data_IF_427498807749
#
_entry.id   IF_427498807749
#
_cell.length_a   1.000
_cell.length_b   1.000
_cell.length_c   1.000
_cell.angle_alpha   90.00
_cell.angle_beta   90.00
_cell.angle_gamma   90.00
#
_symmetry.space_group_name_H-M   'P 1'
#
loop_
_entity.id
_entity.type
_entity.pdbx_description
1 polymer ?
#
# COMPACT_ATOMS: atom_id res chain seq x y z
N UNK A 1 -8.47 1.85 -21.29
CA UNK A 1 -7.44 3.09 -20.19
C UNK A 1 -6.27 2.09 -19.40
N UNK A 2 -5.04 3.12 -19.04
CA UNK A 2 -4.37 2.90 -18.19
C UNK A 2 -4.65 1.82 -16.85
N UNK A 3 -5.75 2.28 -15.96
CA UNK A 3 -6.12 1.55 -14.76
C UNK A 3 -6.82 0.37 -15.04
N UNK A 4 -7.75 0.20 -16.56
CA UNK A 4 -8.07 -1.02 -16.51
C UNK A 4 -6.62 -1.91 -16.96
N UNK A 5 -5.93 -1.73 -17.61
CA UNK A 5 -4.57 -2.49 -18.20
C UNK A 5 -4.05 -2.94 -16.16
N UNK A 6 -3.89 -1.74 -15.67
CA UNK A 6 -2.84 -2.40 -14.62
C UNK A 6 -3.62 -3.30 -13.59
N UNK A 7 -5.23 -3.31 -13.68
CA UNK A 7 -6.16 -4.28 -12.86
C UNK A 7 -5.82 -5.28 -13.84
N UNK A 8 -5.94 -5.67 -14.72
CA UNK A 8 -5.52 -7.27 -15.53
C UNK A 8 -4.41 -7.42 -15.43
N UNK A 9 -3.23 -6.44 -15.38
CA UNK A 9 -2.04 -6.91 -14.78
C UNK A 9 -1.53 -7.59 -13.65
N UNK A 10 -2.01 -7.25 -12.83
CA UNK A 10 -2.62 -7.36 -11.10
C UNK A 10 -3.01 -8.85 -11.19
N UNK A 11 -4.21 -8.73 -11.61
CA UNK A 11 -5.03 -10.08 -12.12
C UNK A 11 -4.27 -11.51 -12.48
N UNK A 12 -3.81 -11.13 -13.48
CA UNK A 12 -2.52 -12.32 -14.41
C UNK A 12 -1.04 -12.65 -13.44
N UNK A 13 -0.70 -11.35 -12.84
CA UNK A 13 0.44 -11.29 -11.87
C UNK A 13 -0.03 -12.86 -10.48
N UNK A 14 -1.47 -12.25 -10.44
CA UNK A 14 -1.59 -13.47 -8.62
C UNK A 14 -1.92 -14.39 -9.50
N UNK A 15 -2.05 -14.95 -10.81
CA UNK A 15 -2.50 -16.33 -11.58
C UNK A 15 -1.03 -17.11 -11.34
N UNK A 16 -0.40 -16.24 -11.55
CA UNK A 16 0.98 -16.74 -12.30
C UNK A 16 1.86 -16.74 -10.42
N UNK A 17 1.30 -15.99 -9.34
CA UNK A 17 2.37 -16.20 -8.45
C UNK A 17 1.57 -17.47 -7.97
N UNK A 18 0.64 -17.98 -7.92
CA UNK A 18 -0.82 -18.90 -7.17
C UNK A 18 -0.52 -20.38 -7.84
N UNK A 19 -0.04 -20.27 -9.13
CA UNK A 19 -0.82 -21.47 -9.83
C UNK A 19 0.13 -22.36 -10.59
N UNK A 20 0.40 -23.46 -10.76
CA UNK A 20 1.52 -23.99 -11.30
C UNK A 20 1.73 -23.29 -12.82
N UNK A 21 0.65 -24.17 -13.59
CA UNK A 21 0.51 -23.66 -14.62
C UNK A 21 -0.82 -22.70 -15.08
N UNK A 22 -0.26 -21.39 -14.95
CA UNK A 22 -0.96 -20.17 -15.17
C UNK A 22 -1.54 -19.83 -16.60
N UNK A 23 -2.68 -18.89 -16.59
CA UNK A 23 -3.16 -18.92 -17.68
C UNK A 23 -4.10 -18.00 -17.40
N UNK A 24 -4.37 -16.72 -18.38
CA UNK A 24 -5.18 -15.64 -18.10
C UNK A 24 -5.58 -15.11 -19.41
N UNK A 25 -6.91 -14.63 -19.70
CA UNK A 25 -7.65 -14.00 -20.65
C UNK A 25 -8.24 -12.93 -20.25
N UNK A 26 -7.97 -11.22 -20.41
CA UNK A 26 -8.50 -10.38 -19.73
C UNK A 26 -8.87 -9.55 -20.97
N UNK A 27 -9.11 -8.44 -21.15
CA UNK A 27 -9.72 -7.46 -22.18
C UNK A 27 -8.43 -7.24 -22.84
N UNK A 28 -7.13 -6.75 -22.19
CA UNK A 28 -6.16 -6.41 -22.98
C UNK A 28 -4.97 -6.77 -22.37
N UNK A 29 -5.04 -8.04 -21.54
CA UNK A 29 -3.51 -8.56 -21.15
C UNK A 29 -4.29 -10.06 -21.44
N UNK A 30 -3.45 -10.88 -22.28
CA UNK A 30 -3.45 -12.15 -22.31
C UNK A 30 -1.85 -12.65 -22.02
N UNK A 31 -2.29 -13.95 -21.55
CA UNK A 31 -1.19 -14.51 -20.72
C UNK A 31 -1.62 -16.19 -20.91
N UNK A 32 -0.79 -16.61 -22.51
CA UNK A 32 -1.46 -18.12 -22.75
C UNK A 32 -0.75 -19.06 -21.77
N UNK A 33 -1.25 -20.48 -20.92
CA UNK A 33 -0.81 -21.43 -20.62
C UNK A 33 0.84 -21.56 -20.85
N UNK A 34 1.40 -21.41 -19.47
CA UNK A 34 2.64 -21.31 -18.86
C UNK A 34 3.45 -21.64 -18.06
N UNK A 35 4.76 -21.61 -17.88
CA UNK A 35 5.03 -22.20 -16.56
C UNK A 35 6.18 -21.13 -16.13
N UNK A 36 6.20 -20.81 -14.57
CA UNK A 36 6.97 -20.10 -14.11
C UNK A 36 7.77 -20.58 -13.08
N UNK A 37 8.39 -20.50 -12.59
CA UNK A 37 9.54 -20.63 -11.49
C UNK A 37 10.90 -19.72 -11.08
N UNK A 38 11.48 -19.39 -9.94
CA UNK A 38 10.38 -19.68 -8.17
C UNK A 38 9.03 -18.99 -8.53
N UNK A 39 8.00 -19.97 -7.37
CA UNK A 39 6.80 -18.76 -6.95
C UNK A 39 7.49 -18.06 -6.07
N UNK A 40 6.88 -17.04 -5.47
CA UNK A 40 6.80 -16.25 -4.70
C UNK A 40 7.21 -16.69 -3.11
N UNK A 41 7.89 -16.51 -1.92
CA UNK A 41 8.30 -17.12 -0.45
C UNK A 41 6.81 -17.17 0.10
N UNK A 42 6.17 -15.32 -0.19
CA UNK A 42 4.85 -15.28 0.64
C UNK A 42 4.07 -15.34 0.32
N UNK A 43 2.93 -16.47 0.79
CA UNK A 43 1.63 -17.07 0.09
C UNK A 43 0.38 -16.61 0.79
N UNK A 44 -0.81 -16.30 -0.25
CA UNK A 44 -0.74 -16.79 -1.13
C UNK A 44 0.26 -16.16 -2.58
N UNK A 45 0.32 -15.29 -2.20
CA UNK A 45 1.43 -14.05 -3.06
C UNK A 45 2.06 -12.70 -2.18
N UNK A 46 3.12 -12.18 -2.57
CA UNK A 46 2.97 -10.70 -2.47
C UNK A 46 2.14 -9.66 -1.96
N UNK A 47 1.92 -8.95 -0.98
CA UNK A 47 0.91 -8.30 -0.75
C UNK A 47 1.18 -6.85 -1.73
N UNK A 48 -0.14 -6.80 -2.59
CA UNK A 48 -0.10 -5.43 -3.60
C UNK A 48 -0.78 -4.48 -3.62
N UNK A 49 0.35 -3.47 -2.85
CA UNK A 49 -0.49 -2.26 -2.15
C UNK A 49 -0.43 -0.84 -3.09
N UNK A 50 -1.56 -0.30 -3.75
CA UNK A 50 -1.96 0.64 -4.54
C UNK A 50 -1.95 1.95 -4.17
N UNK A 51 -1.38 2.77 -4.58
CA UNK A 51 -0.73 3.73 -4.73
C UNK A 51 -2.11 5.39 -4.92
N UNK A 52 -2.05 6.04 -4.27
CA UNK A 52 -2.67 7.02 -4.58
C UNK A 52 -3.80 8.41 -4.12
N UNK A 53 -4.16 8.94 -4.93
CA UNK A 53 -5.49 9.80 -4.20
C UNK A 53 -6.98 8.92 -4.12
N UNK A 54 -7.19 9.12 -2.76
CA UNK A 54 -8.58 8.96 -2.13
C UNK A 54 -9.71 9.87 -3.25
N UNK A 55 -11.26 9.33 -3.84
CA UNK A 55 -11.39 8.20 -3.65
C UNK A 55 -10.80 6.60 -4.70
N UNK A 56 -10.29 7.54 -5.58
CA UNK A 56 -10.33 6.23 -6.31
C UNK A 56 -9.13 5.79 -6.87
N UNK A 57 -7.72 5.83 -6.05
CA UNK A 57 -6.73 4.75 -5.54
C UNK A 57 -7.50 3.62 -4.46
N UNK A 58 -7.99 4.42 -3.20
CA UNK A 58 -8.95 3.24 -2.50
C UNK A 58 -9.87 2.56 -3.02
N UNK A 59 -10.65 2.71 -4.02
CA UNK A 59 -11.75 1.93 -5.15
C UNK A 59 -10.75 0.76 -5.37
N UNK A 60 -9.76 1.03 -6.14
CA UNK A 60 -8.58 0.12 -7.09
C UNK A 60 -8.08 -0.92 -5.46
N UNK A 61 -7.55 -0.24 -4.53
CA UNK A 61 -6.99 -1.08 -3.11
C UNK A 61 -8.54 -2.23 -3.23
N UNK A 62 -9.20 -1.51 -2.68
CA UNK A 62 -10.46 -2.59 -2.57
C UNK A 62 -10.80 -3.70 -3.46
N UNK A 63 -10.90 -2.99 -4.63
CA UNK A 63 -11.26 -3.67 -5.92
C UNK A 63 -10.43 -4.99 -6.02
N UNK A 64 -8.89 -4.81 -6.02
CA UNK A 64 -7.94 -5.84 -6.44
C UNK A 64 -6.50 -5.57 -5.55
N UNK A 65 -6.60 -4.59 -4.71
CA UNK A 65 -4.94 -4.87 -3.85
C UNK A 65 -5.27 -5.53 -2.57
N UNK A 66 -4.19 -5.48 -1.24
CA UNK A 66 -4.44 -5.64 -0.52
C UNK A 66 -3.70 -4.53 0.87
N UNK A 67 -3.94 -3.43 0.24
CA UNK A 67 -3.35 -2.45 1.10
C UNK A 67 -3.40 -0.86 -0.29
N UNK A 68 -3.86 0.18 0.53
CA UNK A 68 -3.44 1.56 -0.08
C UNK A 68 -2.67 2.56 0.59
N UNK A 69 -1.99 2.75 -0.13
CA UNK A 69 -0.98 3.94 -0.32
C UNK A 69 -1.19 5.37 -0.56
N UNK A 70 -2.02 5.90 0.08
CA UNK A 70 -1.80 7.73 0.16
C UNK A 70 -0.22 8.14 0.28
N UNK A 71 -0.34 9.56 0.20
CA UNK A 71 0.65 10.40 0.45
C UNK A 71 0.27 12.01 0.84
N UNK A 72 0.93 11.35 1.88
CA UNK A 72 0.94 12.78 2.74
C UNK A 72 1.68 14.08 2.69
N UNK A 73 2.49 13.89 1.55
CA UNK A 73 3.34 15.18 1.44
C UNK A 73 2.17 15.95 0.30
N UNK A 74 1.16 15.47 -0.50
CA UNK A 74 0.52 16.48 -1.22
C UNK A 74 -0.58 16.98 -0.67
N UNK A 75 -0.61 18.22 -0.99
CA UNK A 75 -1.78 19.38 -0.14
C UNK A 75 -2.70 19.13 0.23
N UNK A 76 -3.55 18.28 -0.93
CA UNK A 76 -5.01 17.48 -0.63
C UNK A 76 -5.44 16.65 -0.28
N UNK A 77 -4.22 15.95 0.61
CA UNK A 77 -4.14 15.21 1.45
C UNK A 77 -3.29 14.98 2.76
N UNK A 78 -3.13 16.76 2.98
CA UNK A 78 -2.34 16.55 4.30
C UNK A 78 -3.05 16.22 5.62
N UNK A 79 -3.96 15.55 5.81
CA UNK A 79 -4.66 14.58 6.62
C UNK A 79 -4.87 13.51 5.88
N UNK A 80 -4.40 12.63 5.71
CA UNK A 80 -4.69 11.54 5.08
C UNK A 80 -6.19 10.75 5.90
N UNK A 81 -5.83 10.71 7.35
CA UNK A 81 -6.61 10.20 8.36
C UNK A 81 -8.08 10.31 8.39
N UNK A 82 -8.65 11.34 7.35
CA UNK A 82 -10.09 12.29 7.49
C UNK A 82 -10.96 11.33 6.38
N UNK A 83 -10.09 10.54 5.53
CA UNK A 83 -10.51 9.47 4.35
C UNK A 83 -10.72 8.23 5.39
N UNK A 84 -10.23 7.78 6.00
CA UNK A 84 -10.47 6.63 6.89
C UNK A 84 -11.35 5.87 7.09
N UNK A 85 -12.88 6.82 7.38
CA UNK A 85 -13.96 6.40 7.91
C UNK A 85 -14.65 5.78 6.73
N UNK A 86 -14.86 7.10 5.58
CA UNK A 86 -14.89 6.76 4.07
C UNK A 86 -14.65 5.39 3.35
N UNK A 87 -13.30 5.06 3.46
CA UNK A 87 -12.57 4.33 3.21
C UNK A 87 -12.97 2.94 3.64
N UNK A 88 -13.33 2.56 5.11
CA UNK A 88 -14.01 1.67 5.55
C UNK A 88 -14.94 1.14 5.27
N UNK A 89 -16.07 2.61 4.90
CA UNK A 89 -17.21 2.08 4.60
C UNK A 89 -17.03 1.53 3.16
N UNK A 90 -16.60 1.83 2.18
CA UNK A 90 -16.50 1.71 1.08
C UNK A 90 -15.69 0.53 0.63
N UNK A 91 -15.00 0.09 1.62
CA UNK A 91 -14.51 -1.33 1.87
C UNK A 91 -15.88 -2.53 2.48
N UNK A 92 -16.65 -2.22 3.55
CA UNK A 92 -17.83 -2.88 3.66
C UNK A 92 -18.59 -3.12 2.44
N UNK A 93 -18.95 -1.75 2.13
CA UNK A 93 -20.14 -1.71 0.53
C UNK A 93 -19.32 -2.66 -0.07
N UNK A 94 -18.33 -2.85 -0.35
CA UNK A 94 -17.80 -3.73 -1.58
C UNK A 94 -17.37 -5.16 -1.22
N UNK A 95 -17.89 -5.42 -0.03
CA UNK A 95 -17.97 -7.03 0.70
C UNK A 95 -16.24 -7.47 0.84
N UNK A 96 -15.91 -6.33 1.50
CA UNK A 96 -14.58 -6.49 2.23
C UNK A 96 -14.46 -6.17 3.12
N UNK A 97 -13.44 -7.03 4.03
CA UNK A 97 -13.36 -6.44 5.35
C UNK A 97 -12.10 -5.76 5.30
N UNK A 98 -12.43 -4.48 5.78
CA UNK A 98 -11.55 -3.45 5.99
C UNK A 98 -10.65 -3.65 6.77
N UNK A 99 -10.39 -4.31 8.18
CA UNK A 99 -9.19 -4.85 8.24
C UNK A 99 -8.01 -6.13 7.30
N UNK A 100 -8.77 -6.05 6.11
CA UNK A 100 -7.87 -7.45 5.47
C UNK A 100 -7.12 -6.41 4.33
N UNK A 101 -6.91 -4.57 4.46
CA UNK A 101 -6.55 -3.71 3.06
C UNK A 101 -5.63 -2.85 4.30
N UNK A 102 -4.66 -3.48 4.12
CA UNK A 102 -3.36 -2.36 5.29
C UNK A 102 -3.49 -0.79 4.51
N UNK A 103 -3.15 -0.38 5.12
CA UNK A 103 -3.23 1.42 5.04
C UNK A 103 -1.71 1.72 5.33
N UNK A 104 -0.87 2.17 4.07
CA UNK A 104 0.19 2.80 4.49
C UNK A 104 0.38 4.25 4.01
N UNK A 105 1.10 5.47 4.78
CA UNK A 105 1.11 6.25 4.84
C UNK A 105 2.49 6.83 4.18
N UNK A 106 2.42 7.06 2.81
CA UNK A 106 3.90 8.07 2.66
C UNK A 106 4.06 8.99 2.86
N UNK A 107 5.22 9.74 2.41
CA UNK A 107 5.52 10.99 3.10
C UNK A 107 5.29 11.68 4.73
N UNK A 108 5.36 11.52 5.48
CA UNK A 108 5.04 11.29 6.97
C UNK A 108 5.89 12.20 7.65
N UNK A 109 5.82 13.36 8.47
CA UNK A 109 7.28 14.05 8.93
C UNK A 109 7.55 13.70 9.90
N UNK A 110 8.78 14.13 10.34
CA UNK A 110 9.32 13.46 11.65
C UNK A 110 8.61 14.38 12.80
N UNK A 111 7.20 13.57 13.31
CA UNK A 111 6.21 14.34 14.16
C UNK A 111 5.65 13.03 14.72
N UNK A 112 6.17 12.80 16.22
CA UNK A 112 5.50 11.81 17.38
C UNK A 112 3.92 11.93 17.78
N UNK A 113 3.53 13.08 17.98
CA UNK A 113 2.26 13.02 18.19
C UNK A 113 1.30 12.63 16.64
N UNK A 114 1.78 12.82 15.51
CA UNK A 114 0.94 12.40 14.42
C UNK A 114 1.26 10.83 13.93
N UNK A 115 2.51 10.40 14.52
CA UNK A 115 2.57 8.94 14.32
C UNK A 115 2.00 7.99 15.25
N UNK A 116 1.72 8.71 16.16
CA UNK A 116 1.02 7.78 17.56
C UNK A 116 -0.49 7.78 16.55
N UNK A 117 -0.98 9.45 16.19
CA UNK A 117 -2.20 9.29 16.15
C UNK A 117 -2.61 8.03 14.87
N UNK A 118 -1.86 8.36 13.78
CA UNK A 118 -2.32 6.85 13.07
C UNK A 118 -2.10 5.93 13.24
N UNK A 119 -1.18 5.38 14.66
CA UNK A 119 -1.33 4.25 14.99
C UNK A 119 -2.51 3.73 15.69
N UNK A 120 -3.01 4.93 16.32
CA UNK A 120 -4.40 4.60 17.25
C UNK A 120 -5.51 4.46 16.20
N UNK A 121 -5.53 4.92 15.22
CA UNK A 121 -6.14 5.12 14.08
C UNK A 121 -6.24 3.49 13.08
N UNK A 122 -5.47 3.07 13.07
CA UNK A 122 -4.98 1.67 12.41
C UNK A 122 -4.36 1.75 11.05
N UNK A 123 -3.53 3.06 11.21
CA UNK A 123 -2.49 2.82 9.70
C UNK A 123 -0.84 1.60 10.55
N UNK A 124 -1.48 0.97 9.18
CA UNK A 124 0.07 -0.31 9.31
C UNK A 124 1.10 0.05 9.63
N UNK A 125 1.50 1.18 8.36
CA UNK A 125 3.20 1.13 7.77
C UNK A 125 2.72 3.12 7.79
N UNK A 126 4.02 3.93 8.23
CA UNK A 126 4.75 4.86 7.74
C UNK A 126 5.84 4.55 6.89
N UNK A 127 5.41 5.53 5.72
CA UNK A 127 7.27 5.33 5.30
C UNK A 127 7.17 6.75 4.32
N UNK A 128 8.99 6.71 4.95
CA UNK A 128 8.97 8.08 5.46
C UNK A 128 10.62 8.69 3.96
N UNK A 129 10.67 9.50 3.53
CA UNK A 129 11.68 10.05 2.61
C UNK A 129 12.73 10.63 3.55
N UNK A 130 14.22 10.41 3.31
CA UNK A 130 15.36 11.16 3.38
C UNK A 130 16.16 11.92 2.66
N UNK A 131 16.24 12.85 2.73
CA UNK A 131 17.04 13.59 2.08
C UNK A 131 18.31 12.97 1.35
N UNK A 132 18.75 13.48 0.06
CA UNK A 132 20.04 12.93 -0.84
C UNK A 132 21.02 13.52 -0.32
N UNK A 133 21.20 12.82 0.73
CA UNK A 133 22.30 13.95 1.66
C UNK A 133 23.85 13.38 1.75
N UNK A 134 24.89 13.38 2.10
CA UNK A 134 26.11 12.64 2.94
C UNK A 134 25.88 12.23 4.41
N UNK A 135 26.52 10.78 4.47
CA UNK A 135 26.58 10.16 5.32
C UNK A 135 26.58 10.81 6.88
N UNK A 136 27.34 12.00 7.12
CA UNK A 136 26.77 12.75 8.50
C UNK A 136 25.86 13.37 8.62
N UNK A 137 24.83 13.47 7.67
CA UNK A 137 23.32 14.30 7.82
C UNK A 137 22.62 13.44 7.52
N UNK A 138 22.57 11.96 7.45
CA UNK A 138 21.73 10.62 7.16
C UNK A 138 21.50 10.59 8.35
N UNK A 139 22.88 9.42 8.51
CA UNK A 139 23.04 9.03 9.98
C UNK A 139 21.90 9.19 11.00
N UNK A 140 22.68 10.70 11.82
CA UNK A 140 21.86 11.74 12.40
C UNK A 140 20.22 11.67 12.14
N UNK A 141 19.71 11.11 10.84
CA UNK A 141 18.37 11.63 11.16
C UNK A 141 17.58 9.74 10.97
N UNK A 142 18.75 9.09 10.74
CA UNK A 142 17.53 7.65 10.87
C UNK A 142 17.89 7.64 12.73
N UNK A 143 19.07 7.76 13.05
CA UNK A 143 18.93 7.79 14.57
C UNK A 143 17.52 8.33 15.55
N UNK A 144 16.89 9.34 14.68
CA UNK A 144 15.97 10.55 15.11
C UNK A 144 14.46 9.29 14.70
N UNK A 145 14.39 8.74 13.48
CA UNK A 145 13.58 7.82 13.23
C UNK A 145 13.36 6.69 13.90
N UNK A 146 14.79 6.30 14.61
CA UNK A 146 14.86 5.18 15.21
C UNK A 146 14.22 5.66 16.77
N UNK A 147 14.34 6.35 17.49
CA UNK A 147 14.19 7.02 18.47
C UNK A 147 12.63 7.29 18.80
N UNK A 148 12.03 7.87 17.04
CA UNK A 148 10.24 7.80 17.06
C UNK A 148 9.91 6.55 17.03
N UNK A 149 9.92 5.13 16.47
CA UNK A 149 10.13 3.83 16.74
C UNK A 149 9.52 3.60 17.77
N UNK A 150 10.70 3.79 18.87
CA UNK A 150 11.26 3.46 20.31
C UNK A 150 9.79 3.66 20.85
N UNK A 151 9.70 5.22 21.13
CA UNK A 151 8.68 6.26 21.44
C UNK A 151 7.40 5.67 21.25
N UNK A 152 6.99 5.42 19.99
CA UNK A 152 6.07 5.08 19.21
C UNK A 152 5.61 3.26 20.08
N UNK A 153 6.01 2.56 20.12
CA UNK A 153 6.03 1.10 20.51
C UNK A 153 5.75 1.22 22.02
N UNK A 154 5.85 2.07 22.78
CA UNK A 154 6.04 2.61 24.42
C UNK A 154 4.31 3.36 24.97
#
# INVERSE_FOLDING_TARGET
TRFKKMREQIEAMKEIWTKSEPEYHGEIVQVPKMRTWPKPAQKPHPPVIVGGAFPHSARRAIRYGNGWIPNASRSHYADVTEFLPGFREMATSAGRDPASISVTIWGVPENLDRIKRYREQGIDRVVVSLPSEDRNKILPALDRWADLIRKTAN
#
